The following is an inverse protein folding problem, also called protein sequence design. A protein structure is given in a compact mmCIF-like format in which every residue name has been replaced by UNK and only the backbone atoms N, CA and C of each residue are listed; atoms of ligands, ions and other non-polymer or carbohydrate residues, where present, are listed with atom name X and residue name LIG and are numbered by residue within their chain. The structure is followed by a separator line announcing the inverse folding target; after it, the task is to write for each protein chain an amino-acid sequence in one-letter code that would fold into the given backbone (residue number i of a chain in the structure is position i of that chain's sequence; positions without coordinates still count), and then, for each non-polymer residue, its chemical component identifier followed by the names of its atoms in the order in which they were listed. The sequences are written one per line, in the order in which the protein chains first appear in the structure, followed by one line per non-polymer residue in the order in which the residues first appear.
data_IF_573121592457
#
_entry.id   IF_573121592457
#
_cell.length_a   1.000
_cell.length_b   1.000
_cell.length_c   1.000
_cell.angle_alpha   90.00
_cell.angle_beta   90.00
_cell.angle_gamma   90.00
#
_symmetry.space_group_name_H-M   'P 1'
#
loop_
_entity.id
_entity.type
_entity.pdbx_description
1 polymer ?
#
# COMPACT_ATOMS: atom_id res chain seq x y z
N UNK A 1 -5.95 2.33 -12.20
CA UNK A 1 -6.24 3.05 -11.67
C UNK A 1 -5.94 2.88 -9.90
N UNK A 2 -4.94 3.93 -9.21
CA UNK A 2 -4.55 3.93 -7.97
C UNK A 2 -5.33 5.03 -7.40
N UNK A 3 -6.91 4.83 -6.58
CA UNK A 3 -7.42 6.31 -6.18
C UNK A 3 -7.13 6.17 -4.58
N UNK A 4 -7.24 7.13 -4.09
CA UNK A 4 -7.08 7.85 -2.93
C UNK A 4 -8.24 6.54 -1.93
N UNK A 5 -7.60 5.85 -1.27
CA UNK A 5 -7.70 5.13 0.17
C UNK A 5 -8.56 5.84 1.14
N UNK A 6 -10.41 5.90 0.86
CA UNK A 6 -10.82 6.75 2.46
C UNK A 6 -10.86 6.28 3.93
N UNK A 7 -10.69 4.87 3.53
CA UNK A 7 -10.22 4.11 4.91
C UNK A 7 -8.79 3.91 4.96
N UNK A 8 -7.97 4.54 6.27
CA UNK A 8 -6.56 3.67 7.06
C UNK A 8 -5.94 2.64 7.20
N UNK A 9 -7.41 1.83 7.26
CA UNK A 9 -7.29 0.43 7.59
C UNK A 9 -6.62 -0.08 6.34
N UNK A 10 -8.13 0.00 5.43
CA UNK A 10 -8.10 -0.68 4.27
C UNK A 10 -6.18 -0.37 3.48
N UNK A 11 -5.92 1.21 3.02
CA UNK A 11 -4.68 1.14 3.21
C UNK A 11 -3.47 0.91 3.70
N UNK A 12 -3.33 0.61 5.14
CA UNK A 12 -2.37 -0.17 5.70
C UNK A 12 -2.61 -1.57 5.56
N UNK A 13 -3.30 -2.42 5.85
CA UNK A 13 -3.38 -3.62 5.07
C UNK A 13 -3.39 -3.77 3.47
N UNK A 14 -3.83 -3.11 2.88
CA UNK A 14 -3.18 -3.21 1.42
C UNK A 14 -1.78 -3.45 1.13
N UNK A 15 -0.87 -2.13 2.02
CA UNK A 15 0.38 -1.89 1.96
C UNK A 15 1.05 -3.50 2.81
N UNK A 16 0.65 -3.94 3.66
CA UNK A 16 0.89 -5.07 4.16
C UNK A 16 0.89 -6.08 3.49
N UNK A 17 -0.39 -6.16 2.54
CA UNK A 17 -0.46 -7.43 1.60
C UNK A 17 0.76 -7.23 0.34
N UNK A 18 0.96 -6.34 0.28
CA UNK A 18 2.28 -6.06 -1.31
C UNK A 18 3.53 -6.53 -0.58
N UNK A 19 3.97 -6.48 0.84
CA UNK A 19 5.03 -6.74 0.93
C UNK A 19 5.70 -8.02 0.50
N UNK A 20 7.06 -7.93 -0.02
CA UNK A 20 7.80 -9.28 -0.57
C UNK A 20 7.41 -9.82 -1.87
N UNK A 21 6.18 -9.00 -2.31
CA UNK A 21 5.74 -9.92 -3.49
C UNK A 21 5.80 -9.42 -4.84
N UNK A 22 5.05 -9.33 -6.10
CA UNK A 22 4.73 -8.45 -6.89
C UNK A 22 3.34 -8.03 -6.97
N UNK A 23 3.27 -6.96 -7.63
CA UNK A 23 2.12 -6.40 -7.47
C UNK A 23 0.60 -6.89 -8.08
N UNK A 24 1.06 -8.02 -9.38
CA UNK A 24 -0.13 -8.55 -9.71
C UNK A 24 -0.54 -9.75 -8.54
N UNK A 25 0.50 -9.93 -8.30
CA UNK A 25 0.55 -11.22 -6.87
C UNK A 25 -0.31 -10.70 -5.61
N UNK A 26 -0.14 -9.62 -5.33
CA UNK A 26 -0.66 -8.83 -4.14
C UNK A 26 -2.01 -8.08 -4.57
N UNK A 27 -2.55 -8.20 -5.51
CA UNK A 27 -3.90 -7.81 -5.93
C UNK A 27 -4.68 -9.26 -6.55
N UNK A 28 -4.44 -10.33 -6.64
CA UNK A 28 -4.97 -11.14 -6.22
C UNK A 28 -4.74 -12.06 -5.02
N UNK A 29 -3.98 -12.04 -4.32
CA UNK A 29 -4.22 -12.10 -2.73
C UNK A 29 -4.86 -11.18 -2.13
N UNK A 30 -4.64 -10.17 -1.90
CA UNK A 30 -6.09 -8.88 -1.38
C UNK A 30 -7.70 -9.46 -1.66
N UNK A 31 -7.98 -9.75 -3.15
CA UNK A 31 -9.16 -10.47 -3.98
C UNK A 31 -9.32 -11.38 -3.22
N UNK A 32 -8.66 -12.46 -2.82
CA UNK A 32 -9.33 -13.73 -2.04
C UNK A 32 -9.23 -13.59 -0.70
N UNK A 33 -8.35 -12.57 -0.11
CA UNK A 33 -8.89 -12.37 1.69
C UNK A 33 -10.21 -11.59 1.60
N UNK A 34 -10.51 -10.50 0.93
CA UNK A 34 -11.79 -9.96 0.56
C UNK A 34 -12.53 -11.28 0.36
N UNK A 35 -12.97 -11.64 -0.46
CA UNK A 35 -13.43 -12.61 -1.01
C UNK A 35 -13.79 -13.77 0.42
N UNK A 36 -13.01 -14.10 1.03
CA UNK A 36 -13.09 -15.12 2.43
C UNK A 36 -13.34 -14.49 3.51
N UNK A 37 -13.00 -13.46 4.04
CA UNK A 37 -13.10 -13.12 5.22
C UNK A 37 -13.89 -11.34 5.52
N UNK A 38 -14.26 -10.69 4.02
CA UNK A 38 -14.57 -9.46 3.79
C UNK A 38 -15.88 -9.22 3.58
N UNK A 39 -16.93 -8.35 3.59
CA UNK A 39 -18.35 -8.56 3.62
C UNK A 39 -18.95 -8.28 2.64
N UNK A 40 -19.73 -9.02 2.22
CA UNK A 40 -20.35 -9.12 0.69
C UNK A 40 -21.48 -7.83 0.42
N UNK A 41 -20.82 -7.19 -0.41
CA UNK A 41 -21.93 -6.01 -0.80
C UNK A 41 -22.62 -6.02 -1.75
N UNK A 42 -23.78 -5.90 -2.36
CA UNK A 42 -24.58 -5.99 -3.49
C UNK A 42 -24.11 -4.46 -4.42
N UNK A 43 -24.07 -4.54 -5.37
CA UNK A 43 -23.71 -3.56 -6.62
C UNK A 43 -24.31 -4.01 -7.67
N UNK A 44 -24.92 -2.85 -8.54
CA UNK A 44 -25.63 -2.87 -9.94
C UNK A 44 -24.61 -3.90 -11.11
N UNK A 45 -23.20 -3.97 -10.43
CA UNK A 45 -22.70 -4.83 -11.02
C UNK A 45 -22.01 -5.92 -10.49
N UNK A 46 -23.12 -6.64 -9.72
CA UNK A 46 -22.91 -7.92 -9.20
C UNK A 46 -22.24 -7.31 -7.51
N UNK A 47 -21.84 -8.80 -6.80
CA UNK A 47 -21.49 -9.06 -5.53
C UNK A 47 -20.09 -8.12 -5.60
N UNK A 48 -19.57 -7.64 -4.68
CA UNK A 48 -18.40 -7.26 -4.32
C UNK A 48 -17.80 -7.60 -2.78
N UNK A 49 -17.11 -7.60 -2.47
CA UNK A 49 -15.85 -8.01 -1.47
C UNK A 49 -15.32 -6.78 -0.61
N UNK A 50 -15.57 -6.18 0.56
CA UNK A 50 -14.52 -5.62 0.85
C UNK A 50 -13.57 -5.46 2.03
N UNK A 51 -12.26 -5.07 2.38
CA UNK A 51 -11.57 -5.73 3.27
C UNK A 51 -12.16 -6.59 4.40
N UNK A 52 -11.77 -7.70 4.73
CA UNK A 52 -12.47 -7.48 6.23
C UNK A 52 -12.17 -6.53 7.19
N UNK A 53 -12.93 -6.66 8.26
CA UNK A 53 -12.62 -5.16 9.61
C UNK A 53 -11.24 -5.58 10.02
N UNK A 54 -11.04 -4.71 10.98
CA UNK A 54 -10.09 -4.89 12.22
C UNK A 54 -10.34 -5.61 12.94
N UNK A 55 -11.45 -5.99 13.64
CA UNK A 55 -11.84 -6.74 14.77
C UNK A 55 -12.10 -8.17 13.71
N UNK A 56 -12.15 -8.47 12.46
CA UNK A 56 -12.59 -9.62 12.06
C UNK A 56 -10.88 -10.23 12.13
N UNK A 57 -9.89 -9.52 11.40
CA UNK A 57 -8.73 -9.75 10.96
C UNK A 57 -7.80 -10.54 12.71
N UNK A 58 -8.08 -9.28 13.70
CA UNK A 58 -7.49 -9.62 15.03
C UNK A 58 -8.05 -11.13 15.30
N UNK A 59 -9.15 -11.70 15.08
CA UNK A 59 -9.65 -12.84 15.50
C UNK A 59 -9.39 -13.98 14.41
N UNK A 60 -9.03 -13.67 13.82
CA UNK A 60 -8.74 -14.73 12.42
C UNK A 60 -7.66 -15.52 13.00
N UNK A 61 -7.75 -17.10 12.69
CA UNK A 61 -6.97 -18.09 13.40
C UNK A 61 -5.53 -17.98 12.23
N UNK A 62 -3.95 -18.52 12.52
CA UNK A 62 -3.24 -18.42 11.62
C UNK A 62 -3.38 -19.54 10.11
N UNK A 63 -4.06 -19.96 10.33
CA UNK A 63 -4.55 -21.19 9.49
C UNK A 63 -5.51 -20.85 8.71
N UNK A 64 -6.10 -19.53 8.62
CA UNK A 64 -6.83 -19.22 7.64
C UNK A 64 -6.40 -17.94 6.91
N UNK A 65 -5.34 -17.21 7.24
CA UNK A 65 -4.10 -16.77 6.53
C UNK A 65 -3.20 -17.40 5.74
N UNK A 66 -3.30 -18.57 6.43
CA UNK A 66 -1.86 -20.16 5.57
C UNK A 66 -2.54 -20.18 4.34
N UNK A 67 -4.20 -20.85 4.68
CA UNK A 67 -5.09 -21.44 3.24
C UNK A 67 -5.29 -20.22 2.15
N UNK A 68 -4.84 -19.01 2.28
CA UNK A 68 -5.08 -18.23 1.11
C UNK A 68 -3.68 -17.83 1.05
N UNK A 69 -2.51 -18.63 1.49
CA UNK A 69 -1.00 -17.75 1.13
C UNK A 69 -0.81 -16.86 1.78
N UNK A 70 -1.25 -16.26 3.02
CA UNK A 70 -0.97 -15.33 3.24
C UNK A 70 -0.04 -15.73 5.36
N UNK A 71 0.68 -16.80 5.40
CA UNK A 71 1.02 -17.38 6.51
C UNK A 71 2.59 -15.85 7.05
N UNK A 72 2.73 -15.14 5.63
CA UNK A 72 3.83 -14.17 5.89
C UNK A 72 3.46 -13.18 6.59
N UNK A 73 1.75 -12.97 6.12
CA UNK A 73 1.64 -11.35 6.53
C UNK A 73 0.57 -11.69 7.76
N UNK A 74 0.36 -12.69 8.22
CA UNK A 74 -0.70 -12.95 8.88
C UNK A 74 -0.19 -11.97 10.49
N UNK A 75 1.04 -11.98 11.13
CA UNK A 75 1.18 -11.21 12.09
C UNK A 75 1.74 -9.78 12.18
N UNK A 76 2.02 -9.53 10.62
CA UNK A 76 1.68 -8.05 10.47
C UNK A 76 0.31 -7.46 10.32
N UNK A 77 -0.55 -8.19 9.81
CA UNK A 77 -2.10 -7.93 9.61
C UNK A 77 -3.09 -7.57 10.74
N UNK A 78 -2.66 -9.19 11.94
CA UNK A 78 -3.32 -8.86 13.50
C UNK A 78 -2.90 -7.71 13.84
N UNK A 79 -1.41 -7.60 13.87
CA UNK A 79 -1.10 -6.40 14.93
C UNK A 79 -1.21 -5.04 14.38
N UNK A 80 -1.58 -4.86 13.01
CA UNK A 80 -2.17 -3.56 12.29
C UNK A 80 -3.54 -3.63 12.81
N UNK A 81 -4.55 -4.46 12.73
CA UNK A 81 -5.42 -4.67 13.07
C UNK A 81 -5.61 -4.08 14.70
N UNK A 82 -5.09 -4.97 15.44
CA UNK A 82 -5.29 -4.15 17.00
C UNK A 82 -4.93 -2.67 17.43
N UNK A 83 -3.48 -2.41 16.30
CA UNK A 83 -3.33 -0.99 16.68
C UNK A 83 -4.11 0.03 16.58
N UNK A 84 -5.13 -0.35 14.62
CA UNK A 84 -5.84 0.10 14.24
C UNK A 84 -7.33 0.66 15.00
N UNK A 85 -8.03 -0.36 15.84
CA UNK A 85 -9.32 -0.67 16.25
C UNK A 85 -8.57 0.28 18.15
N UNK A 86 -7.15 0.36 18.63
CA UNK A 86 -6.52 1.14 19.87
C UNK A 86 -6.69 2.73 19.55
N UNK A 87 -5.81 2.87 17.91
CA UNK A 87 -5.60 4.51 17.85
C UNK A 87 -6.69 5.15 16.76
N UNK A 88 -7.77 4.70 16.62
CA UNK A 88 -8.25 5.14 15.14
C UNK A 88 -8.76 6.20 15.74
N UNK A 89 -9.34 6.66 16.91
CA UNK A 89 -9.65 8.27 17.15
C UNK A 89 -8.34 9.59 17.24
N UNK A 90 -7.26 8.64 17.43
CA UNK A 90 -5.68 9.11 17.70
C UNK A 90 -5.48 9.93 16.48
N UNK A 91 -5.05 8.68 15.53
CA UNK A 91 -4.82 9.28 14.40
C UNK A 91 -5.26 9.82 13.21
N UNK A 92 -6.71 10.10 13.39
CA UNK A 92 -7.89 11.52 12.39
C UNK A 92 -6.76 12.89 12.83
N UNK A 93 -6.17 12.74 13.86
CA UNK A 93 -5.60 14.25 14.24
C UNK A 93 -4.25 14.38 13.92
N UNK A 94 -3.41 13.41 13.65
CA UNK A 94 -2.15 12.92 13.06
C UNK A 94 -1.60 14.18 11.35
N UNK A 95 -0.83 14.91 11.46
CA UNK A 95 -0.28 15.49 9.96
C UNK A 95 0.40 13.84 9.43
N UNK A 96 0.23 13.82 8.31
CA UNK A 96 0.96 12.85 7.38
C UNK A 96 2.12 12.07 7.98
N UNK A 97 2.82 13.17 8.41
CA UNK A 97 4.60 12.47 8.50
C UNK A 97 4.02 11.92 9.68
N UNK A 98 3.29 12.96 10.61
CA UNK A 98 3.23 12.18 12.02
C UNK A 98 3.10 10.75 11.67
N UNK A 99 1.57 10.55 11.17
CA UNK A 99 1.22 9.45 10.76
C UNK A 99 2.24 8.45 10.72
N UNK A 100 3.10 8.38 9.17
CA UNK A 100 4.18 7.90 9.01
C UNK A 100 4.87 7.48 9.86
N UNK A 101 5.13 8.07 11.19
CA UNK A 101 5.96 7.67 12.40
C UNK A 101 5.06 6.72 13.01
N UNK A 102 3.95 6.87 13.42
CA UNK A 102 3.27 6.24 14.23
C UNK A 102 2.93 4.96 13.44
N UNK A 103 2.67 4.43 12.55
CA UNK A 103 2.46 3.38 12.00
C UNK A 103 3.41 2.81 11.62
N UNK A 104 4.19 3.10 12.21
CA UNK A 104 6.21 2.04 11.65
C UNK A 104 6.29 1.98 13.68
N UNK A 105 5.87 2.30 14.64
CA UNK A 105 5.44 1.54 15.86
C UNK A 105 4.60 0.26 15.96
N UNK A 106 3.97 -0.24 14.91
CA UNK A 106 3.75 -1.19 14.77
C UNK A 106 4.72 -2.87 14.42
N UNK A 107 4.35 -2.99 14.62
CA UNK A 107 5.40 -4.46 14.55
C UNK A 107 5.41 -4.96 13.02
N UNK A 108 6.54 -4.99 12.32
CA UNK A 108 6.47 -5.28 10.71
C UNK A 108 5.60 -4.43 9.92
N UNK A 109 5.65 -2.98 10.62
CA UNK A 109 5.50 -2.48 9.85
C UNK A 109 6.77 -1.15 9.59
N UNK A 110 7.25 -1.30 8.33
CA UNK A 110 8.67 -0.64 8.31
C UNK A 110 8.36 0.74 7.21
N UNK A 111 9.41 1.41 7.22
CA UNK A 111 9.13 3.11 6.96
C UNK A 111 8.31 2.61 5.02
N UNK A 112 8.94 1.33 4.41
CA UNK A 112 8.26 1.54 3.33
C UNK A 112 6.54 0.93 2.86
N UNK A 113 6.13 0.32 4.22
CA UNK A 113 4.90 0.29 4.81
C UNK A 113 4.21 1.35 4.94
N UNK A 114 4.25 1.84 6.14
CA UNK A 114 3.87 3.09 6.22
C UNK A 114 4.13 4.54 5.51
N UNK A 115 5.01 4.56 4.95
CA UNK A 115 4.65 5.50 3.48
C UNK A 115 3.89 5.33 2.49
N UNK A 116 3.71 4.10 1.66
CA UNK A 116 3.03 3.30 1.21
C UNK A 116 1.46 3.81 1.58
N UNK A 117 1.04 3.34 3.22
CA UNK A 117 -0.22 3.44 3.61
C UNK A 117 -0.71 5.17 3.66
N UNK A 118 0.61 6.47 4.11
CA UNK A 118 -0.48 7.18 4.30
C UNK A 118 -0.39 8.15 2.96
N UNK A 119 0.47 7.70 1.99
CA UNK A 119 0.81 8.34 0.29
C UNK A 119 -0.84 7.71 -0.39
N UNK A 120 -0.97 6.32 0.03
CA UNK A 120 -2.21 6.31 -0.24
C UNK A 120 -4.14 6.54 0.04
N UNK A 121 -4.07 6.64 1.74
CA UNK A 121 -4.60 7.79 2.60
C UNK A 121 -4.80 8.74 2.17
N UNK A 122 -3.79 9.60 2.17
CA UNK A 122 -3.97 11.34 2.39
C UNK A 122 -3.84 11.54 0.71
N UNK A 123 -3.25 10.87 -0.57
CA UNK A 123 -2.88 11.41 -1.55
C UNK A 123 -1.43 12.42 -1.60
N UNK A 124 -0.96 11.69 -0.34
CA UNK A 124 0.25 12.78 -0.70
C UNK A 124 1.33 11.87 -0.74
N UNK A 125 1.54 11.85 -2.25
CA UNK A 125 3.00 10.52 -2.85
C UNK A 125 4.07 11.05 -2.75
N UNK A 126 4.69 12.54 -1.78
CA UNK A 126 5.77 12.50 -1.13
C UNK A 126 6.11 12.12 -0.12
N UNK A 127 5.40 11.00 0.44
CA UNK A 127 5.53 10.31 1.30
C UNK A 127 5.70 9.16 0.78
N UNK A 128 5.05 8.35 0.00
CA UNK A 128 5.92 7.17 -0.94
C UNK A 128 7.05 7.04 -0.97
N UNK A 129 7.47 5.70 -0.53
CA UNK A 129 8.94 5.75 -0.71
C UNK A 129 9.32 5.43 -2.15
N UNK A 130 9.84 6.57 -2.76
CA UNK A 130 9.64 6.88 -4.49
C UNK A 130 11.18 6.22 -4.86
N UNK A 131 12.06 6.02 -3.93
CA UNK A 131 13.17 4.80 -4.08
C UNK A 131 12.17 3.77 -4.54
N UNK A 132 11.43 2.96 -4.28
CA UNK A 132 10.57 2.23 -4.76
C UNK A 132 10.76 1.18 -6.39
N UNK A 133 11.00 0.40 -6.24
CA UNK A 133 11.16 -0.55 -7.44
C UNK A 133 10.12 -0.24 -8.74
N UNK A 134 9.10 -0.20 -8.60
CA UNK A 134 8.01 0.18 -9.45
C UNK A 134 8.08 1.67 -9.80
N UNK A 135 8.62 2.49 -8.73
CA UNK A 135 8.99 4.12 -9.38
C UNK A 135 9.64 4.03 -10.13
N UNK A 136 10.83 3.17 -9.98
CA UNK A 136 12.49 3.11 -10.49
C UNK A 136 11.97 2.68 -12.18
N UNK A 137 11.19 1.82 -12.21
CA UNK A 137 10.78 0.41 -13.42
C UNK A 137 10.10 1.96 -14.31
N UNK A 138 9.11 2.74 -13.49
CA UNK A 138 7.83 2.87 -14.86
C UNK A 138 8.38 4.82 -15.00
N UNK A 139 9.36 5.45 -14.02
CA UNK A 139 9.81 6.09 -14.98
C UNK A 139 10.87 6.32 -15.54
N UNK A 140 11.94 4.89 -16.25
CA UNK A 140 12.71 4.69 -17.31
C UNK A 140 11.61 4.56 -18.20
N UNK A 141 10.47 3.39 -17.70
CA UNK A 141 9.39 3.39 -19.07
C UNK A 141 8.96 5.00 -19.84
N UNK A 142 8.64 5.79 -19.20
CA UNK A 142 8.02 6.93 -18.86
C UNK A 142 8.85 7.83 -19.66
N UNK A 143 9.85 8.05 -19.69
CA UNK A 143 11.24 8.71 -19.77
C UNK A 143 12.39 8.58 -20.38
N UNK A 144 12.56 7.21 -21.25
CA UNK A 144 13.50 6.49 -21.86
C UNK A 144 14.47 7.28 -21.90
N UNK A 145 14.63 8.48 -22.73
CA UNK A 145 15.30 9.27 -22.71
C UNK A 145 16.66 10.03 -21.73
N UNK A 146 15.74 9.86 -20.29
CA UNK A 146 17.02 10.45 -19.37
C UNK A 146 17.80 9.69 -18.80
N UNK A 147 18.93 9.65 -19.01
CA UNK A 147 20.12 8.93 -18.02
C UNK A 147 19.86 8.88 -16.74
N UNK A 148 19.13 7.33 -15.80
CA UNK A 148 18.64 7.15 -15.04
C UNK A 148 19.51 6.47 -13.98
N UNK A 149 19.70 7.11 -12.27
CA UNK A 149 20.50 6.66 -11.29
C UNK A 149 20.04 5.04 -11.54
N UNK A 150 21.34 3.63 -11.64
CA UNK A 150 20.80 2.64 -11.49
C UNK A 150 20.39 1.92 -9.74
N UNK A 151 21.14 2.68 -9.06
CA UNK A 151 20.85 2.75 -7.32
C UNK A 151 19.88 3.25 -7.07
N UNK A 152 19.15 2.60 -5.85
CA UNK A 152 18.15 3.36 -5.17
C UNK A 152 18.15 4.64 -4.76
N UNK A 153 19.46 4.60 -3.96
CA UNK A 153 19.64 5.68 -3.07
C UNK A 153 19.82 7.14 -3.85
N UNK A 154 20.74 6.78 -5.01
CA UNK A 154 21.23 7.71 -6.29
C UNK A 154 19.78 8.23 -6.74
N UNK A 155 18.74 7.10 -7.09
CA UNK A 155 17.93 7.33 -8.06
C UNK A 155 16.57 8.41 -7.16
N UNK A 156 16.70 7.93 -5.48
CA UNK A 156 15.79 8.71 -4.58
C UNK A 156 15.95 10.02 -4.64
N UNK A 157 17.51 10.49 -4.26
CA UNK A 157 18.13 11.56 -4.56
C UNK A 157 17.52 12.21 -5.79
N UNK A 158 17.66 11.50 -6.78
CA UNK A 158 17.75 12.44 -8.40
C UNK A 158 15.99 12.70 -8.26
N UNK A 159 15.48 11.52 -8.17
CA UNK A 159 13.70 11.88 -8.15
C UNK A 159 13.40 13.18 -7.31
N UNK A 160 13.58 13.10 -5.92
CA UNK A 160 13.40 14.35 -5.12
C UNK A 160 13.57 15.62 -5.80
N UNK A 161 15.15 15.45 -6.11
CA UNK A 161 15.31 17.31 -6.96
C UNK A 161 15.18 17.50 -7.77
N UNK A 162 14.63 16.82 -9.22
CA UNK A 162 14.25 17.07 -10.29
C UNK A 162 12.41 17.08 -10.46
N UNK A 163 11.93 16.99 -9.71
CA UNK A 163 10.48 16.40 -9.19
C UNK A 163 10.11 17.83 -8.63
N UNK A 164 10.78 18.12 -7.58
CA UNK A 164 10.81 19.45 -6.61
C UNK A 164 9.62 19.29 -5.99
N UNK A 165 8.35 20.38 -6.34
CA UNK A 165 7.36 20.82 -6.13
C UNK A 165 6.65 19.45 -6.61
N UNK A 166 6.45 18.89 -7.66
CA UNK A 166 5.75 18.06 -8.30
C UNK A 166 5.60 16.84 -7.67
N UNK A 167 6.80 16.27 -6.88
CA UNK A 167 6.90 15.06 -6.75
C UNK A 167 5.68 14.10 -5.91
N UNK A 168 4.96 14.78 -5.40
CA UNK A 168 3.77 14.04 -5.14
C UNK A 168 3.09 13.46 -6.95
N UNK A 169 2.75 14.55 -7.51
CA UNK A 169 1.51 14.34 -8.61
C UNK A 169 2.73 13.22 -9.77
N UNK A 170 3.91 13.59 -9.98
CA UNK A 170 4.87 13.25 -10.34
C UNK A 170 5.43 11.47 -10.19
N UNK A 171 5.48 11.39 -9.00
CA UNK A 171 5.31 9.51 -8.26
C UNK A 171 4.11 8.97 -8.37
N UNK A 172 3.02 9.51 -8.61
CA UNK A 172 1.37 9.35 -8.67
C UNK A 172 1.15 8.86 -9.94
N UNK A 173 1.97 9.39 -10.87
CA UNK A 173 1.12 9.71 -12.49
C UNK A 173 2.05 8.58 -12.89
N UNK A 174 3.32 8.07 -12.47
CA UNK A 174 4.17 6.50 -12.70
C UNK A 174 3.89 5.33 -12.46
N UNK A 175 3.66 5.61 -10.99
CA UNK A 175 2.54 4.57 -10.03
C UNK A 175 1.49 3.82 -11.25
N UNK A 176 0.25 5.03 -11.69
CA UNK A 176 -0.88 5.05 -12.03
C UNK A 176 -0.53 4.24 -13.64
N UNK A 177 0.80 4.74 -14.14
CA UNK A 177 0.97 4.33 -15.41
C UNK A 177 1.27 2.87 -15.18
N UNK A 178 2.41 2.47 -14.31
CA UNK A 178 2.51 1.55 -14.36
C UNK A 178 1.02 0.16 -14.04
N UNK A 179 0.46 0.65 -13.31
CA UNK A 179 -0.94 -0.12 -13.44
C UNK A 179 -1.79 -0.34 -14.14
N UNK A 180 -2.01 0.92 -15.27
CA UNK A 180 -2.16 0.41 -16.19
C UNK A 180 -1.98 -0.35 -17.60
N UNK A 181 -0.52 -0.74 -17.28
CA UNK A 181 0.04 -1.79 -18.41
C UNK A 181 0.78 -2.32 -17.87
N UNK A 182 0.65 -2.97 -16.68
CA UNK A 182 0.83 -5.01 -16.19
C UNK A 182 0.12 -5.18 -16.59
N UNK A 183 0.63 -6.89 -17.66
CA UNK A 183 -0.33 -7.55 -18.18
C UNK A 183 -0.81 -8.38 -17.04
N UNK A 184 -2.18 -9.05 -17.09
CA UNK A 184 -2.85 -9.96 -16.68
C UNK A 184 -1.53 -11.46 -16.75
N UNK A 185 -0.46 -11.39 -16.22
CA UNK A 185 0.25 -12.79 -16.16
C UNK A 185 -0.33 -13.71 -14.82
#
# INVERSE_FOLDING_TARGET
MRVRNIDLWDALATAIIRQVIRANQARLMYQRFCRAHGEAVPTPWGTRHLIPTAEVVAKLPTLAFATLGMAFKARALVAAAEAAMACQDSWQHLTPIELVTQLQRIPRVGPWTAGATVADYSGDFSLYPYADLAVRTWARRAAPAIDWPGDEPMFGAYWRRHTGRHLSDLTLLVLAWGGSRAPDS
#
